data_IF_098145068897
#
_entry.id   IF_098145068897
#
_cell.length_a   1.000
_cell.length_b   1.000
_cell.length_c   1.000
_cell.angle_alpha   90.00
_cell.angle_beta   90.00
_cell.angle_gamma   90.00
#
_symmetry.space_group_name_H-M   'P 1'
#
loop_
_entity.id
_entity.type
_entity.pdbx_description
1 polymer ?
#
# COMPACT_ATOMS: atom_id res chain seq x y z
N UNK A 1 -22.84 -2.48 -3.91
CA UNK A 1 -22.45 -3.27 -5.27
C UNK A 1 -22.56 -4.75 -4.56
N UNK A 2 -22.93 -5.46 -5.81
CA UNK A 2 -23.06 -7.36 -5.97
C UNK A 2 -21.46 -7.51 -5.75
N UNK A 3 -21.55 -9.05 -5.12
CA UNK A 3 -20.21 -9.30 -5.15
C UNK A 3 -19.34 -9.97 -7.03
N UNK A 4 -20.48 -9.97 -7.81
CA UNK A 4 -20.20 -10.25 -8.95
C UNK A 4 -19.61 -9.20 -9.51
N UNK A 5 -20.20 -8.15 -9.56
CA UNK A 5 -19.35 -6.54 -9.78
C UNK A 5 -17.98 -6.00 -9.56
N UNK A 6 -17.98 -6.75 -8.24
CA UNK A 6 -16.51 -6.67 -6.96
C UNK A 6 -15.78 -7.32 -7.64
N UNK A 7 -15.76 -8.68 -8.32
CA UNK A 7 -14.95 -9.54 -9.00
C UNK A 7 -14.77 -9.15 -10.30
N UNK A 8 -15.82 -8.53 -10.89
CA UNK A 8 -15.05 -7.98 -12.16
C UNK A 8 -14.05 -7.16 -11.94
N UNK A 9 -14.49 -6.33 -11.37
CA UNK A 9 -13.63 -4.86 -11.29
C UNK A 9 -12.09 -5.60 -10.95
N UNK A 10 -12.05 -6.47 -10.19
CA UNK A 10 -11.18 -6.65 -9.39
C UNK A 10 -10.02 -8.08 -10.64
N UNK A 11 -10.59 -8.80 -11.56
CA UNK A 11 -10.25 -8.81 -13.16
C UNK A 11 -9.57 -7.51 -13.90
N UNK A 12 -10.18 -6.47 -13.62
CA UNK A 12 -9.84 -5.69 -14.70
C UNK A 12 -8.22 -5.02 -13.95
N UNK A 13 -8.79 -4.69 -13.15
CA UNK A 13 -7.21 -4.10 -12.05
C UNK A 13 -5.87 -5.53 -12.02
N UNK A 14 -6.46 -6.47 -11.95
CA UNK A 14 -5.39 -7.72 -11.98
C UNK A 14 -4.98 -7.58 -13.75
N UNK A 15 -5.45 -7.06 -14.72
CA UNK A 15 -5.00 -7.65 -16.45
C UNK A 15 -3.98 -6.37 -16.31
N UNK A 16 -4.74 -4.92 -15.66
CA UNK A 16 -3.83 -3.95 -15.94
C UNK A 16 -2.72 -3.85 -14.98
N UNK A 17 -2.56 -4.59 -14.14
CA UNK A 17 -1.11 -4.51 -13.04
C UNK A 17 -0.29 -5.69 -14.06
N UNK A 18 -1.13 -6.77 -14.48
CA UNK A 18 -0.17 -7.47 -15.20
C UNK A 18 0.02 -6.90 -16.74
N UNK A 19 -0.34 -6.01 -17.35
CA UNK A 19 0.02 -5.67 -18.62
C UNK A 19 1.24 -4.34 -18.08
N UNK A 20 0.97 -3.80 -17.22
CA UNK A 20 2.03 -2.76 -16.93
C UNK A 20 3.62 -3.73 -16.70
N UNK A 21 3.48 -4.74 -15.73
CA UNK A 21 4.44 -5.31 -15.42
C UNK A 21 5.53 -5.85 -16.85
N UNK A 22 4.61 -6.42 -17.95
CA UNK A 22 4.56 -7.26 -18.94
C UNK A 22 5.47 -5.98 -20.29
N UNK A 23 4.81 -4.52 -19.49
CA UNK A 23 5.57 -3.08 -20.33
C UNK A 23 6.58 -2.90 -20.03
N UNK A 24 6.78 -2.50 -18.77
CA UNK A 24 7.87 -2.59 -17.97
C UNK A 24 9.67 -3.29 -18.05
N UNK A 25 8.64 -4.80 -17.83
CA UNK A 25 9.86 -5.69 -18.54
C UNK A 25 10.47 -5.81 -20.37
N UNK A 26 9.44 -5.44 -20.82
CA UNK A 26 9.68 -4.52 -22.34
C UNK A 26 10.74 -3.86 -22.34
N UNK A 27 10.33 -2.72 -21.73
CA UNK A 27 11.25 -1.26 -21.45
C UNK A 27 12.69 -1.43 -20.95
N UNK A 28 12.93 -2.18 -20.09
CA UNK A 28 14.00 -2.71 -19.38
C UNK A 28 13.89 -1.92 -18.19
N UNK A 29 13.17 -1.72 -17.48
CA UNK A 29 12.48 -0.98 -15.98
C UNK A 29 11.56 -1.52 -15.67
N UNK A 30 11.99 -2.97 -15.28
CA UNK A 30 11.27 -4.01 -14.41
C UNK A 30 11.53 -3.99 -13.02
N UNK A 31 12.70 -3.42 -12.35
CA UNK A 31 13.10 -3.57 -11.21
C UNK A 31 12.33 -2.21 -10.40
N UNK A 32 12.22 -1.30 -11.17
CA UNK A 32 11.10 -0.16 -10.90
C UNK A 32 9.94 -0.39 -10.63
N UNK A 33 9.21 -1.49 -11.08
CA UNK A 33 7.81 -1.97 -11.63
C UNK A 33 8.01 -3.45 -10.99
N UNK A 34 8.04 -3.45 -9.51
CA UNK A 34 7.90 -5.05 -8.94
C UNK A 34 6.61 -5.12 -8.16
N UNK A 35 6.28 -6.15 -7.65
CA UNK A 35 4.85 -6.40 -7.20
C UNK A 35 5.31 -5.55 -5.15
N UNK A 36 6.49 -5.36 -5.00
CA UNK A 36 6.71 -4.59 -3.64
C UNK A 36 6.51 -3.36 -4.18
N UNK A 37 6.88 -2.79 -5.14
CA UNK A 37 6.90 -1.41 -5.78
C UNK A 37 5.50 -0.54 -6.06
N UNK A 38 4.78 -2.21 -6.64
CA UNK A 38 3.52 -1.43 -6.67
C UNK A 38 2.84 -1.15 -5.32
N UNK A 39 2.41 -2.16 -4.31
CA UNK A 39 2.22 -1.87 -3.05
C UNK A 39 2.60 -0.81 -2.34
N UNK A 40 4.30 -0.42 -2.45
CA UNK A 40 4.79 0.90 -2.30
C UNK A 40 4.12 1.95 -3.24
N UNK A 41 3.70 1.90 -4.11
CA UNK A 41 2.85 3.21 -4.54
C UNK A 41 1.35 3.42 -4.49
N UNK A 42 0.57 2.15 -4.23
CA UNK A 42 -0.57 1.77 -3.73
C UNK A 42 -0.79 2.83 -1.98
N UNK A 43 0.23 2.38 -1.54
CA UNK A 43 0.22 3.13 -0.16
C UNK A 43 0.90 4.67 0.30
N UNK A 44 1.13 5.00 -0.92
CA UNK A 44 1.57 6.29 -1.13
C UNK A 44 0.43 7.27 -1.35
N UNK A 45 -0.12 6.51 -2.25
CA UNK A 45 -1.28 7.45 -3.15
C UNK A 45 -2.39 7.41 -1.99
N UNK A 46 -2.32 5.86 -1.20
CA UNK A 46 -3.15 5.89 0.06
C UNK A 46 -3.35 7.15 1.02
N UNK A 47 -2.06 7.09 1.68
CA UNK A 47 -1.72 8.87 2.11
C UNK A 47 -1.86 9.91 1.53
N UNK A 48 -2.04 9.95 0.01
CA UNK A 48 -2.24 11.59 -0.10
C UNK A 48 -3.75 11.54 -0.12
N UNK A 49 -4.39 10.33 -0.70
CA UNK A 49 -5.66 10.41 -0.18
C UNK A 49 -6.27 10.93 1.17
N UNK A 50 -5.70 10.04 1.87
CA UNK A 50 -5.59 10.49 3.62
C UNK A 50 -5.90 11.96 3.79
N UNK A 51 -4.99 12.46 3.62
CA UNK A 51 -4.39 14.17 3.81
C UNK A 51 -5.55 15.23 3.12
N UNK A 52 -5.93 14.85 1.64
CA UNK A 52 -7.29 15.29 0.91
C UNK A 52 -8.22 15.00 1.90
N UNK A 53 -8.75 13.91 2.29
CA UNK A 53 -10.33 14.03 3.39
C UNK A 53 -9.92 14.82 4.93
N UNK A 54 -8.57 14.60 4.84
CA UNK A 54 -8.56 15.97 6.54
C UNK A 54 -8.40 16.94 6.22
N UNK A 55 -7.83 17.25 5.26
CA UNK A 55 -7.86 18.41 4.24
C UNK A 55 -9.93 19.22 4.03
N UNK A 56 -10.32 18.45 3.32
CA UNK A 56 -11.61 18.46 3.44
C UNK A 56 -12.78 18.64 4.12
N UNK A 57 -12.33 17.75 5.41
CA UNK A 57 -13.01 17.65 6.61
C UNK A 57 -12.88 19.24 7.43
N UNK A 58 -11.49 19.49 7.47
CA UNK A 58 -11.20 20.91 8.25
C UNK A 58 -11.94 22.02 6.94
N UNK A 59 -12.07 21.88 6.16
CA UNK A 59 -12.63 23.19 4.97
C UNK A 59 -14.09 22.75 5.04
N UNK A 60 -14.50 21.50 5.61
CA UNK A 60 -16.55 21.42 5.65
C UNK A 60 -16.81 22.36 7.03
N UNK A 61 -15.58 21.84 8.39
CA UNK A 61 -15.93 22.23 9.58
C UNK A 61 -15.78 23.78 9.65
N UNK A 62 -14.94 24.50 8.97
CA UNK A 62 -14.60 25.40 8.64
C UNK A 62 -16.15 26.23 7.99
N UNK A 63 -16.32 25.68 6.69
CA UNK A 63 -18.04 26.43 6.28
C UNK A 63 -19.24 26.44 7.72
N UNK A 64 -19.01 25.27 8.05
CA UNK A 64 -19.85 24.77 9.40
C UNK A 64 -20.00 25.92 10.52
N UNK A 65 -19.11 26.73 10.58
CA UNK A 65 -18.54 27.61 12.01
C UNK A 65 -18.58 29.20 11.11
N UNK A 66 -18.91 29.45 9.99
CA UNK A 66 -18.44 31.19 9.28
C UNK A 66 -19.44 31.27 8.29
N UNK A 67 -19.77 30.25 7.49
CA UNK A 67 -20.41 30.59 6.66
C UNK A 67 -21.74 30.47 6.60
N UNK A 68 -22.66 30.32 7.58
CA UNK A 68 -23.62 30.11 7.61
C UNK A 68 -24.58 28.84 6.72
N UNK A 69 -24.04 27.95 6.65
CA UNK A 69 -24.34 26.68 5.79
C UNK A 69 -25.47 26.10 6.13
N UNK A 70 -26.46 25.53 5.15
CA UNK A 70 -27.46 24.41 5.85
C UNK A 70 -26.47 23.44 6.78
N UNK A 71 -26.79 23.18 7.99
CA UNK A 71 -26.45 22.33 8.57
C UNK A 71 -26.67 21.13 9.06
N UNK A 72 -27.66 21.00 8.66
CA UNK A 72 -27.98 19.35 7.86
C UNK A 72 -27.17 18.39 6.83
N UNK A 73 -27.25 19.03 5.51
CA UNK A 73 -26.51 19.08 4.51
C UNK A 73 -25.17 19.03 5.06
N UNK A 74 -24.44 19.64 5.32
CA UNK A 74 -22.83 19.58 6.21
C UNK A 74 -22.68 18.81 6.93
N UNK A 75 -23.76 18.59 8.20
CA UNK A 75 -23.51 17.24 8.82
C UNK A 75 -23.22 15.92 8.30
N UNK A 76 -24.40 15.76 7.26
CA UNK A 76 -24.46 14.28 6.45
C UNK A 76 -23.31 14.50 5.55
N UNK A 77 -22.24 15.66 5.25
CA UNK A 77 -21.06 15.29 4.17
C UNK A 77 -19.94 15.22 5.41
N UNK A 78 -19.79 15.60 6.33
CA UNK A 78 -18.87 14.99 7.97
C UNK A 78 -19.45 13.64 7.46
N UNK A 79 -20.35 13.22 8.09
CA UNK A 79 -20.71 11.59 8.26
C UNK A 79 -19.91 10.68 7.65
N UNK A 80 -19.93 11.27 6.30
CA UNK A 80 -19.64 10.15 5.03
C UNK A 80 -18.04 10.53 5.13
N UNK A 81 -17.36 11.58 4.85
CA UNK A 81 -16.02 12.02 5.26
C UNK A 81 -15.08 10.55 6.19
N UNK A 82 -16.11 11.07 7.80
CA UNK A 82 -15.70 10.23 8.95
C UNK A 82 -15.40 9.14 8.38
N UNK A 83 -16.87 8.19 7.90
CA UNK A 83 -16.76 6.55 7.33
C UNK A 83 -15.29 6.82 6.03
N UNK A 84 -14.90 7.49 5.47
CA UNK A 84 -13.87 7.08 4.01
C UNK A 84 -12.77 7.08 4.93
N UNK A 85 -12.34 8.56 5.72
CA UNK A 85 -10.71 8.41 6.60
C UNK A 85 -10.94 6.98 7.73
N UNK A 86 -11.99 6.58 8.71
CA UNK A 86 -11.98 5.37 8.89
C UNK A 86 -11.76 4.24 8.18
N UNK A 87 -12.39 3.81 6.87
CA UNK A 87 -11.66 2.92 6.34
C UNK A 87 -10.02 3.22 5.29
N UNK A 88 -9.87 4.26 4.95
CA UNK A 88 -8.69 4.69 4.69
C UNK A 88 -7.22 4.45 5.92
N UNK A 89 -7.72 4.63 7.13
CA UNK A 89 -6.91 4.45 8.26
C UNK A 89 -6.82 3.05 8.61
N UNK A 90 -7.71 2.46 8.24
CA UNK A 90 -7.94 0.51 8.45
C UNK A 90 -6.71 -0.15 7.45
N UNK A 91 -7.38 0.18 5.98
CA UNK A 91 -6.30 -0.08 5.12
C UNK A 91 -5.35 0.25 5.17
N UNK A 92 -4.81 1.96 5.32
CA UNK A 92 -3.27 2.30 5.93
C UNK A 92 -2.52 0.96 7.02
N UNK A 93 -3.34 0.68 7.65
CA UNK A 93 -2.98 0.06 9.14
C UNK A 93 -2.62 -1.57 8.31
N UNK A 94 -3.54 -2.16 7.35
CA UNK A 94 -2.81 -3.40 6.41
C UNK A 94 -2.00 -3.05 5.81
N UNK A 95 -1.41 -2.04 5.04
CA UNK A 95 -0.40 -1.81 4.43
C UNK A 95 1.06 -2.05 5.34
N UNK A 96 0.69 -1.01 6.58
CA UNK A 96 1.96 -1.25 7.27
C UNK A 96 2.40 -2.41 7.71
N UNK A 97 1.21 -3.21 8.56
CA UNK A 97 1.29 -5.02 8.89
C UNK A 97 1.92 -5.36 7.74
N UNK A 98 1.33 -5.03 6.44
CA UNK A 98 2.19 -5.76 5.21
C UNK A 98 3.87 -5.93 4.98
N UNK A 99 3.76 -4.56 4.97
CA UNK A 99 5.21 -4.18 4.70
C UNK A 99 6.00 -4.53 6.18
N UNK A 100 6.34 -4.56 7.45
CA UNK A 100 6.25 -4.99 8.23
C UNK A 100 6.45 -6.24 8.28
N UNK A 101 6.20 -7.29 7.69
CA UNK A 101 5.78 -8.72 7.16
C UNK A 101 7.16 -8.97 6.44
N UNK A 102 6.95 -8.29 5.29
CA UNK A 102 7.70 -8.73 4.04
C UNK A 102 9.49 -8.33 4.66
N UNK A 103 9.94 -6.86 5.03
CA UNK A 103 10.66 -6.18 5.57
C UNK A 103 11.43 -7.52 7.20
N UNK A 104 10.51 -8.11 7.54
CA UNK A 104 11.05 -9.31 8.66
C UNK A 104 11.63 -10.90 8.05
N UNK A 105 10.67 -11.33 6.33
CA UNK A 105 11.08 -12.27 6.49
C UNK A 105 12.06 -11.94 5.45
N UNK A 106 12.06 -10.67 4.79
CA UNK A 106 13.44 -10.35 4.10
C UNK A 106 15.12 -10.57 4.48
N UNK A 107 14.79 -9.91 6.20
CA UNK A 107 15.71 -9.99 7.02
C UNK A 107 15.93 -11.48 7.52
N UNK A 108 14.93 -12.48 7.67
CA UNK A 108 15.02 -13.42 8.09
C UNK A 108 16.19 -14.45 6.84
N UNK A 109 15.92 -14.24 5.78
CA UNK A 109 16.58 -14.50 4.59
C UNK A 109 17.85 -13.88 4.31
N UNK A 110 17.92 -13.20 4.78
CA UNK A 110 19.88 -12.27 4.69
C UNK A 110 20.53 -13.12 5.89
N UNK A 111 19.61 -13.56 7.06
CA UNK A 111 20.90 -13.93 7.94
C UNK A 111 20.60 -15.34 7.67
N UNK A 112 20.00 -16.67 7.20
CA UNK A 112 20.15 -17.53 6.93
C UNK A 112 21.16 -17.75 5.60
N UNK A 113 21.01 -16.80 4.90
CA UNK A 113 22.33 -16.89 3.83
C UNK A 113 23.60 -16.63 4.58
N UNK A 114 23.34 -15.80 5.22
CA UNK A 114 25.09 -14.95 5.58
C UNK A 114 25.53 -16.19 6.89
N UNK A 115 24.26 -17.36 7.25
CA UNK A 115 24.36 -18.10 8.40
C UNK A 115 25.57 -19.76 7.57
N UNK A 116 24.51 -19.71 6.24
CA UNK A 116 24.84 -20.37 5.58
C UNK A 116 26.81 -20.30 4.80
N UNK A 117 26.81 -19.04 4.41
CA UNK A 117 27.87 -18.33 3.98
C UNK A 117 29.17 -18.72 4.76
N UNK A 118 29.12 -18.39 5.84
CA UNK A 118 30.26 -18.83 7.01
C UNK A 118 30.17 -20.19 7.09
N UNK A 119 29.30 -20.74 7.28
CA UNK A 119 29.61 -22.29 7.30
C UNK A 119 30.10 -23.36 6.03
N UNK A 120 29.91 -22.35 4.72
CA UNK A 120 30.50 -23.02 3.77
C UNK A 120 32.46 -22.46 3.44
N UNK A 121 32.44 -21.32 4.30
CA UNK A 121 33.68 -20.90 4.20
C UNK A 121 34.77 -21.49 5.64
N UNK A 122 33.97 -22.14 6.01
CA UNK A 122 34.75 -23.10 7.31
C UNK A 122 34.64 -24.78 7.31
N UNK A 123 34.11 -24.99 5.88
CA UNK A 123 34.15 -26.28 5.43
C UNK A 123 35.02 -26.11 4.42
N UNK A 124 35.66 -25.00 3.50
CA UNK A 124 36.41 -25.20 2.56
C UNK A 124 38.14 -25.23 3.38
N UNK A 125 38.16 -24.17 4.66
CA UNK A 125 39.32 -24.22 5.00
C UNK A 125 39.66 -25.22 5.96
N UNK A 126 38.91 -26.23 5.92
CA UNK A 126 39.56 -27.70 6.94
C UNK A 126 39.19 -28.92 5.91
N UNK A 127 39.02 -28.54 5.09
CA UNK A 127 39.50 -29.77 3.90
C UNK A 127 41.07 -30.04 3.43
N UNK A 128 41.58 -28.80 3.85
CA UNK A 128 43.28 -28.97 3.23
C UNK A 128 44.23 -28.89 4.28
N UNK A 129 44.12 -29.89 5.14
CA UNK A 129 45.68 -30.72 5.60
C UNK A 129 46.08 -32.10 5.49
#
# INVERSE_FOLDING_TARGET
>A
MSSKKIKAQMRVFQELENQLLIQADKLGVKDDYNPIKIKEMEYDALKNHLLSFYSERSNIEYEMQVLGTDKKEVLIKLEKLEIYIKRAERLLDMYKKYFGKVFKTQNEEKEKIEKFLTKSRISVSVGEN
#
